data_IF_264316103364
#
_entry.id   IF_264316103364
#
_cell.length_a   1.000
_cell.length_b   1.000
_cell.length_c   1.000
_cell.angle_alpha   90.00
_cell.angle_beta   90.00
_cell.angle_gamma   90.00
#
_symmetry.space_group_name_H-M   'P 1'
#
loop_
_entity.id
_entity.type
_entity.pdbx_description
1 polymer ?
#
# COMPACT_ATOMS: atom_id res chain seq x y z
N UNK A 1 -9.26 13.04 -17.35
CA UNK A 1 -10.29 12.27 -16.48
C UNK A 1 -9.73 11.85 -15.25
N UNK A 2 -10.10 12.19 -13.83
CA UNK A 2 -9.46 12.12 -12.63
C UNK A 2 -8.88 10.54 -12.20
N UNK A 3 -9.75 9.49 -13.11
CA UNK A 3 -9.19 8.20 -13.27
C UNK A 3 -7.47 8.17 -13.45
N UNK A 4 -7.25 9.21 -14.28
CA UNK A 4 -5.66 9.28 -14.52
C UNK A 4 -4.80 9.64 -13.04
N UNK A 5 -5.18 10.43 -12.35
CA UNK A 5 -4.70 10.14 -11.01
C UNK A 5 -5.07 10.27 -9.71
N UNK A 6 -6.20 9.02 -9.83
CA UNK A 6 -6.30 8.79 -8.34
C UNK A 6 -7.47 7.64 -9.10
N UNK A 7 -7.61 6.09 -8.45
CA UNK A 7 -8.78 5.45 -8.47
C UNK A 7 -9.79 6.56 -7.16
N UNK A 8 -10.98 6.13 -7.87
CA UNK A 8 -11.99 6.67 -6.79
C UNK A 8 -13.64 5.83 -6.95
N UNK A 9 -13.64 5.24 -5.86
CA UNK A 9 -14.93 4.34 -5.68
C UNK A 9 -16.20 5.12 -4.75
N UNK A 10 -17.48 4.89 -5.12
CA UNK A 10 -18.37 5.09 -3.99
C UNK A 10 -18.43 3.83 -2.77
N UNK A 11 -18.29 4.56 -1.67
CA UNK A 11 -18.78 3.88 -0.48
C UNK A 11 -20.09 4.10 -0.51
N UNK A 12 -20.91 3.58 0.79
CA UNK A 12 -22.19 3.85 1.21
C UNK A 12 -22.17 4.95 2.20
N UNK A 13 -23.22 5.62 2.07
CA UNK A 13 -23.74 6.94 2.92
C UNK A 13 -23.01 8.12 2.55
N UNK A 14 -22.80 8.22 0.73
CA UNK A 14 -22.16 9.23 0.18
C UNK A 14 -20.78 9.90 -0.06
N UNK A 15 -19.70 8.79 0.51
CA UNK A 15 -18.61 8.60 0.22
C UNK A 15 -17.62 8.38 -0.36
N UNK A 16 -16.70 8.38 -0.49
CA UNK A 16 -15.54 7.52 -1.59
C UNK A 16 -14.50 7.31 -0.79
N UNK A 17 -13.82 5.92 -1.48
CA UNK A 17 -12.80 5.92 -1.48
C UNK A 17 -11.62 6.25 -2.42
N UNK A 18 -10.84 7.00 -2.04
CA UNK A 18 -9.36 7.63 -2.93
C UNK A 18 -8.27 6.59 -2.79
N UNK A 19 -7.89 6.13 -4.33
CA UNK A 19 -6.71 4.95 -4.03
C UNK A 19 -5.59 5.73 -5.04
N UNK A 20 -4.44 5.06 -4.96
CA UNK A 20 -3.45 5.37 -6.42
C UNK A 20 -3.86 4.55 -7.66
N UNK A 21 -3.66 5.61 -8.56
CA UNK A 21 -3.74 4.72 -10.25
C UNK A 21 -2.07 5.28 -11.14
N UNK A 22 -2.20 5.74 -11.81
CA UNK A 22 -0.65 6.02 -12.63
C UNK A 22 0.05 7.00 -11.70
N UNK A 23 -0.92 8.38 -11.30
CA UNK A 23 -0.29 9.09 -10.14
C UNK A 23 -1.19 8.74 -8.73
N UNK A 24 -1.16 9.11 -7.62
CA UNK A 24 -2.15 9.21 -6.88
C UNK A 24 -1.75 9.38 -5.31
N UNK A 25 -2.10 8.64 -4.63
CA UNK A 25 -2.22 8.74 -2.94
C UNK A 25 -0.27 8.40 -2.42
N UNK A 26 -0.21 7.51 -3.05
CA UNK A 26 1.30 6.74 -2.75
C UNK A 26 2.01 7.68 -3.04
N UNK A 27 3.19 7.69 -2.01
CA UNK A 27 4.60 8.31 -1.91
C UNK A 27 5.60 7.53 -1.70
N UNK A 28 6.35 7.56 -2.59
CA UNK A 28 7.10 6.54 -2.63
C UNK A 28 8.52 6.37 -2.30
N UNK A 29 9.10 6.26 -1.15
CA UNK A 29 10.47 6.42 -0.50
C UNK A 29 10.27 7.44 0.97
N UNK A 30 9.02 8.03 1.19
CA UNK A 30 8.59 8.90 2.58
C UNK A 30 8.80 7.78 3.19
N UNK A 31 7.80 6.79 3.45
CA UNK A 31 7.88 5.48 4.28
C UNK A 31 9.39 4.85 4.93
N UNK A 32 9.92 4.76 4.26
CA UNK A 32 11.32 4.30 4.45
C UNK A 32 11.36 4.02 5.90
N UNK A 33 11.76 4.76 6.41
CA UNK A 33 12.61 4.93 8.13
C UNK A 33 11.31 4.36 9.17
N UNK A 34 9.48 4.49 8.56
CA UNK A 34 9.08 4.25 9.33
C UNK A 34 9.19 3.05 10.25
N UNK A 35 9.28 1.52 10.19
CA UNK A 35 9.67 0.53 10.63
C UNK A 35 10.11 1.11 12.05
N UNK A 36 11.59 1.25 11.86
CA UNK A 36 12.84 1.54 13.05
C UNK A 36 12.84 3.17 13.67
N UNK A 37 11.51 3.88 13.05
CA UNK A 37 11.11 5.30 13.38
C UNK A 37 11.16 5.49 14.83
N UNK A 38 11.23 6.81 15.43
CA UNK A 38 10.83 7.21 16.64
C UNK A 38 9.38 7.40 16.79
N UNK A 39 8.51 7.45 17.61
CA UNK A 39 7.42 8.27 17.45
C UNK A 39 7.57 9.76 16.92
N UNK A 40 8.37 10.46 17.42
CA UNK A 40 8.48 12.12 17.23
C UNK A 40 8.94 11.75 14.98
N UNK A 41 9.20 10.73 15.14
CA UNK A 41 10.24 10.63 13.42
C UNK A 41 8.60 10.43 12.67
N UNK A 42 8.18 9.67 13.33
CA UNK A 42 6.93 8.80 12.76
C UNK A 42 5.94 10.47 12.79
N UNK A 43 5.25 11.25 13.32
CA UNK A 43 4.35 11.96 13.25
C UNK A 43 5.20 13.18 12.32
N UNK A 44 6.24 13.30 12.41
CA UNK A 44 6.91 13.91 10.89
C UNK A 44 6.69 13.36 9.78
N UNK A 45 7.29 12.22 9.90
CA UNK A 45 6.80 10.97 8.10
C UNK A 45 5.14 11.46 8.23
N UNK A 46 4.50 11.26 8.86
CA UNK A 46 2.63 11.36 8.76
C UNK A 46 2.38 12.10 8.10
N UNK A 47 3.05 13.60 8.74
CA UNK A 47 2.89 14.95 8.52
C UNK A 47 3.13 15.26 6.83
N UNK A 48 4.60 14.59 6.82
CA UNK A 48 4.99 14.75 5.67
C UNK A 48 4.12 13.70 4.27
N UNK A 49 3.58 13.02 4.83
CA UNK A 49 2.60 12.15 3.69
C UNK A 49 1.11 12.74 3.32
N UNK A 50 0.80 13.15 4.83
CA UNK A 50 -0.54 14.36 4.86
C UNK A 50 -0.58 15.47 3.97
N UNK A 51 0.74 16.42 4.32
CA UNK A 51 1.01 17.43 3.22
C UNK A 51 0.80 16.97 1.88
N UNK A 52 1.81 16.09 1.44
CA UNK A 52 1.48 15.37 0.21
C UNK A 52 0.09 15.26 -0.71
N UNK A 53 -0.75 14.64 0.27
CA UNK A 53 -2.08 14.49 -0.03
C UNK A 53 -3.02 15.99 0.14
N UNK A 54 -2.88 16.21 0.91
CA UNK A 54 -3.24 18.18 0.33
C UNK A 54 -2.57 18.69 -0.41
N UNK A 55 -1.25 18.64 -0.64
CA UNK A 55 -0.66 19.82 -2.04
C UNK A 55 -1.44 18.88 -3.40
N UNK A 56 -1.43 17.21 -3.36
CA UNK A 56 -2.14 16.56 -4.58
C UNK A 56 -3.75 17.12 -4.96
N UNK A 57 -5.01 16.92 -3.37
CA UNK A 57 -5.50 17.74 -4.29
C UNK A 57 -5.81 19.08 -4.61
N UNK A 58 -4.97 20.50 -4.04
CA UNK A 58 -4.69 21.50 -4.03
C UNK A 58 -4.57 21.52 -5.96
N UNK A 59 -3.20 20.94 -5.94
CA UNK A 59 -2.66 20.84 -7.44
C UNK A 59 -4.12 20.10 -8.26
N UNK A 60 -4.61 19.46 -8.31
CA UNK A 60 -5.69 19.03 -9.00
C UNK A 60 -6.60 19.60 -8.99
N UNK A 61 -7.03 20.50 -8.14
CA UNK A 61 -8.62 21.36 -8.29
C UNK A 61 -7.81 22.72 -8.79
N UNK A 62 -6.48 23.30 -8.71
CA UNK A 62 -6.40 24.71 -8.97
C UNK A 62 -5.24 24.98 -10.00
N UNK A 63 -4.72 23.74 -10.19
CA UNK A 63 -3.35 24.31 -11.12
C UNK A 63 -4.09 24.65 -12.55
N UNK A 64 -3.10 24.97 -13.73
CA UNK A 64 -4.03 25.75 -14.97
C UNK A 64 -3.51 24.65 -15.93
N UNK A 65 -2.51 24.15 -15.08
CA UNK A 65 -1.83 22.82 -16.54
C UNK A 65 -3.01 21.66 -16.27
N UNK A 66 -3.57 21.75 -14.99
CA UNK A 66 -4.94 20.48 -14.91
C UNK A 66 -5.39 20.66 -15.74
N UNK A 67 -6.31 19.48 -16.41
CA UNK A 67 -7.45 19.75 -17.49
C UNK A 67 -8.69 20.33 -16.66
N UNK A 68 -9.32 20.84 -17.22
CA UNK A 68 -11.26 21.32 -16.54
C UNK A 68 -11.70 20.17 -16.05
N UNK A 69 -11.81 19.34 -16.57
CA UNK A 69 -12.59 18.01 -16.35
C UNK A 69 -12.41 17.78 -14.77
N UNK A 70 -11.03 17.59 -15.34
CA UNK A 70 -10.76 17.13 -13.57
C UNK A 70 -10.33 18.09 -12.74
N UNK A 71 -10.24 19.28 -12.87
CA UNK A 71 -10.34 20.41 -11.66
C UNK A 71 -11.94 20.20 -11.26
N UNK A 72 -13.34 19.95 -12.38
CA UNK A 72 -14.54 20.26 -11.86
C UNK A 72 -14.73 18.87 -11.66
N UNK A 73 -14.12 17.43 -11.77
CA UNK A 73 -14.65 16.26 -10.73
C UNK A 73 -14.12 16.55 -9.50
N UNK A 74 -12.76 16.95 -9.21
CA UNK A 74 -11.79 16.66 -8.11
C UNK A 74 -12.46 18.08 -6.84
N UNK A 75 -13.02 18.65 -7.25
CA UNK A 75 -13.58 19.62 -6.53
C UNK A 75 -14.90 19.51 -5.82
N UNK A 76 -15.83 18.16 -6.42
CA UNK A 76 -16.83 17.77 -5.79
C UNK A 76 -16.52 16.67 -4.64
N UNK A 77 -15.45 16.85 -4.36
CA UNK A 77 -14.60 16.37 -3.02
C UNK A 77 -14.05 16.87 -1.92
N UNK A 78 -14.22 16.50 -1.08
CA UNK A 78 -13.32 16.98 0.30
C UNK A 78 -13.55 15.99 1.49
N UNK A 79 -12.69 16.21 2.26
CA UNK A 79 -12.47 15.35 3.43
C UNK A 79 -13.94 15.53 4.36
N UNK A 80 -13.80 13.70 4.68
CA UNK A 80 -15.07 13.89 5.67
C UNK A 80 -15.33 14.53 6.25
N UNK A 81 -16.36 15.31 6.68
CA UNK A 81 -17.00 16.27 7.65
C UNK A 81 -17.28 15.13 8.77
N UNK A 82 -18.34 14.71 9.00
CA UNK A 82 -18.48 13.55 9.95
C UNK A 82 -17.36 12.06 10.64
N UNK A 83 -16.68 11.80 9.85
CA UNK A 83 -15.51 11.41 10.32
C UNK A 83 -13.79 12.33 10.85
N UNK A 84 -13.26 11.53 12.19
CA UNK A 84 -12.22 11.91 12.24
C UNK A 84 -12.52 13.70 12.76
N UNK A 85 -13.39 14.34 13.07
CA UNK A 85 -13.89 15.37 13.31
C UNK A 85 -12.73 16.20 14.40
N UNK A 86 -11.91 15.71 15.19
CA UNK A 86 -10.99 15.84 16.02
C UNK A 86 -9.45 16.28 15.12
N UNK A 87 -9.57 15.56 13.82
CA UNK A 87 -8.59 15.87 12.69
C UNK A 87 -8.85 16.47 11.72
N UNK A 88 -9.92 17.35 11.83
CA UNK A 88 -10.50 17.68 10.36
C UNK A 88 -10.47 17.23 9.25
N UNK A 89 -10.93 16.20 9.70
CA UNK A 89 -11.37 15.38 8.04
C UNK A 89 -9.93 14.21 7.90
N UNK A 90 -9.26 14.22 8.98
CA UNK A 90 -8.35 13.25 8.68
C UNK A 90 -7.95 11.77 9.34
N UNK A 91 -7.63 10.83 8.76
CA UNK A 91 -7.55 9.69 9.60
C UNK A 91 -6.20 10.11 10.66
N UNK A 92 -6.31 9.20 12.02
CA UNK A 92 -5.22 9.27 13.16
C UNK A 92 -4.07 8.49 12.51
N UNK A 93 -3.95 7.17 11.75
CA UNK A 93 -2.73 6.98 11.33
C UNK A 93 -3.16 6.59 9.46
N UNK A 94 -1.50 6.92 9.24
CA UNK A 94 -1.06 6.35 7.93
C UNK A 94 -1.27 4.84 7.70
N UNK A 95 -1.87 4.82 6.46
CA UNK A 95 -1.66 3.16 6.20
C UNK A 95 -0.32 2.38 5.93
N UNK A 96 0.66 1.43 6.30
CA UNK A 96 1.55 1.19 5.92
C UNK A 96 1.36 -0.13 6.12
N UNK A 97 2.21 -0.46 4.43
CA UNK A 97 1.75 -1.61 3.77
C UNK A 97 2.91 -2.68 3.99
N UNK A 98 4.18 -2.35 3.73
CA UNK A 98 5.11 -2.78 4.09
C UNK A 98 6.30 -2.36 5.02
N UNK A 99 7.08 -3.28 6.23
CA UNK A 99 7.87 -2.99 7.26
C UNK A 99 8.66 -3.83 7.60
N UNK A 100 8.70 -4.27 8.54
CA UNK A 100 9.41 -5.40 9.48
C UNK A 100 8.62 -6.55 8.92
N UNK A 101 9.55 -7.76 8.55
CA UNK A 101 9.20 -9.07 8.35
C UNK A 101 9.76 -9.70 9.35
N UNK A 102 9.47 -10.79 9.71
CA UNK A 102 10.05 -12.88 10.48
C UNK A 102 11.18 -12.92 9.16
N UNK A 103 11.92 -13.88 9.76
CA UNK A 103 12.39 -14.62 8.71
C UNK A 103 12.46 -16.13 9.62
N UNK A 104 11.69 -16.93 9.09
CA UNK A 104 11.41 -18.17 9.46
C UNK A 104 12.36 -19.33 8.92
N UNK A 105 11.88 -21.08 9.07
CA UNK A 105 12.28 -21.34 8.26
C UNK A 105 11.59 -21.96 7.41
N UNK A 106 10.39 -21.42 7.44
CA UNK A 106 9.62 -21.20 6.09
C UNK A 106 9.38 -19.84 5.86
N UNK A 107 10.06 -19.59 4.33
CA UNK A 107 9.94 -18.46 3.81
C UNK A 107 9.02 -18.57 2.33
N UNK A 108 7.49 -17.80 2.82
CA UNK A 108 6.90 -17.33 1.68
C UNK A 108 7.36 -16.90 -0.02
N UNK A 109 7.89 -17.50 -0.81
CA UNK A 109 8.27 -16.95 -2.16
C UNK A 109 7.34 -16.96 -3.48
N UNK A 110 7.25 -16.16 -4.52
CA UNK A 110 6.78 -16.37 -5.54
C UNK A 110 6.36 -17.72 -6.05
N UNK A 111 7.53 -18.56 -5.84
CA UNK A 111 7.12 -20.17 -5.98
C UNK A 111 5.96 -20.53 -5.56
N UNK A 112 5.76 -20.16 -4.12
CA UNK A 112 4.16 -20.63 -3.38
C UNK A 112 2.93 -20.12 -3.87
N UNK A 113 3.47 -18.77 -4.36
CA UNK A 113 2.30 -17.93 -4.60
C UNK A 113 1.56 -18.15 -6.46
N UNK A 114 2.44 -18.93 -7.28
CA UNK A 114 2.28 -19.40 -7.97
C UNK A 114 2.34 -20.88 -8.28
N UNK A 115 2.12 -21.78 -7.24
CA UNK A 115 2.13 -23.00 -7.46
C UNK A 115 3.28 -23.68 -7.79
N UNK A 116 4.40 -23.26 -7.97
CA UNK A 116 5.88 -24.29 -8.27
C UNK A 116 5.93 -24.63 -7.29
N UNK A 117 5.88 -24.42 -5.91
CA UNK A 117 6.05 -24.94 -4.62
C UNK A 117 4.53 -25.12 -4.01
N UNK A 118 4.89 -26.03 -2.57
CA UNK A 118 3.59 -26.35 -2.07
C UNK A 118 4.15 -25.69 -0.57
N UNK A 119 2.83 -24.89 -0.20
CA UNK A 119 3.47 -24.28 1.80
C UNK A 119 3.08 -26.07 2.65
N UNK A 120 3.78 -26.77 3.56
CA UNK A 120 3.49 -27.47 4.24
C UNK A 120 2.50 -27.61 4.92
N UNK A 121 1.60 -27.53 6.32
CA UNK A 121 0.87 -27.28 7.22
C UNK A 121 0.01 -26.28 6.89
N UNK A 122 -0.71 -26.23 6.07
CA UNK A 122 -1.42 -25.30 5.64
C UNK A 122 -2.32 -24.85 6.78
N UNK A 123 -2.33 -23.73 6.92
CA UNK A 123 -3.18 -22.68 7.83
C UNK A 123 -4.12 -21.62 7.49
N UNK A 124 -4.19 -20.95 5.99
CA UNK A 124 -4.68 -20.57 5.46
C UNK A 124 -4.36 -20.16 3.80
N UNK A 125 -5.33 -20.04 3.02
CA UNK A 125 -5.29 -19.62 2.00
C UNK A 125 -4.92 -17.97 1.10
N UNK A 126 -3.66 -17.86 0.04
CA UNK A 126 -3.96 -16.60 -0.12
C UNK A 126 -4.26 -16.50 -1.98
N UNK A 127 -5.17 -15.82 -1.90
CA UNK A 127 -5.75 -15.51 -3.27
C UNK A 127 -5.42 -14.28 -4.09
N UNK A 128 -4.93 -13.70 -3.84
CA UNK A 128 -4.70 -12.32 -4.20
C UNK A 128 -2.66 -12.70 -5.34
N UNK A 129 -3.37 -11.86 -6.28
CA UNK A 129 -1.94 -11.47 -6.78
C UNK A 129 -0.63 -11.11 -6.29
N UNK A 130 0.51 -11.56 -7.23
CA UNK A 130 1.49 -10.45 -6.46
C UNK A 130 1.37 -8.87 -7.05
N UNK A 131 1.45 -8.45 -5.42
CA UNK A 131 1.42 -6.88 -6.17
C UNK A 131 2.84 -6.00 -5.34
N UNK A 132 3.57 -6.21 -5.83
CA UNK A 132 5.15 -5.23 -5.20
C UNK A 132 4.72 -3.97 -5.80
N UNK A 133 4.90 -2.58 -4.35
CA UNK A 133 4.60 -1.27 -5.17
C UNK A 133 6.09 -0.48 -5.60
N UNK A 134 5.93 0.32 -6.33
CA UNK A 134 6.80 1.23 -6.92
C UNK A 134 7.46 2.05 -5.95
N UNK A 135 9.14 1.86 -6.19
CA UNK A 135 10.09 2.22 -4.87
C UNK A 135 10.57 3.79 -5.07
N UNK A 136 10.33 4.46 -6.62
CA UNK A 136 10.01 5.43 -6.92
C UNK A 136 9.74 5.37 -8.32
N UNK A 137 9.30 7.13 -8.96
CA UNK A 137 9.19 7.87 -10.09
C UNK A 137 10.32 8.01 -10.99
N UNK A 138 10.40 7.70 -11.84
CA UNK A 138 11.55 8.32 -12.73
C UNK A 138 11.17 8.75 -14.03
N UNK A 139 11.52 9.15 -15.04
CA UNK A 139 11.45 9.50 -16.57
C UNK A 139 11.91 9.11 -17.67
N UNK A 140 11.78 8.19 -18.17
CA UNK A 140 12.70 7.63 -19.46
C UNK A 140 11.90 7.52 -20.64
N UNK A 141 12.59 8.22 -21.70
CA UNK A 141 12.21 8.13 -23.19
C UNK A 141 10.97 9.57 -22.85
N UNK A 142 10.90 10.57 -21.83
CA UNK A 142 9.79 11.22 -21.97
C UNK A 142 8.65 10.81 -21.17
N UNK A 143 8.46 9.88 -20.66
CA UNK A 143 7.60 9.06 -20.19
C UNK A 143 7.80 8.80 -18.37
N UNK A 144 6.82 8.76 -17.89
CA UNK A 144 6.90 8.72 -16.34
C UNK A 144 7.19 7.24 -16.26
N UNK A 145 8.06 6.58 -15.27
CA UNK A 145 8.06 5.02 -15.36
C UNK A 145 8.05 4.82 -13.29
N UNK A 146 7.08 3.87 -13.11
CA UNK A 146 6.69 3.73 -11.62
C UNK A 146 8.19 2.51 -11.83
N UNK A 147 9.32 2.64 -10.97
CA UNK A 147 10.21 1.54 -10.46
C UNK A 147 9.88 0.30 -9.89
N UNK A 148 10.34 -0.58 -10.13
CA UNK A 148 9.57 -1.76 -8.76
C UNK A 148 8.21 -1.94 -9.01
N UNK A 149 7.62 -1.42 -9.50
CA UNK A 149 6.36 -1.68 -9.45
C UNK A 149 5.79 -3.05 -10.32
N UNK A 150 5.07 -4.12 -9.90
CA UNK A 150 4.68 -5.33 -10.23
C UNK A 150 3.18 -5.66 -9.80
N UNK A 151 2.66 -5.83 -10.73
CA UNK A 151 0.93 -6.28 -10.23
C UNK A 151 0.73 -7.42 -11.03
N UNK A 152 0.63 -8.38 -11.10
CA UNK A 152 0.89 -9.92 -12.08
C UNK A 152 -0.47 -10.85 -11.25
N UNK A 153 -1.39 -11.13 -11.98
CA UNK A 153 -1.70 -12.84 -11.65
C UNK A 153 -0.70 -13.56 -11.46
N UNK A 154 -1.62 -15.04 -10.37
CA UNK A 154 -0.78 -15.83 -10.58
C UNK A 154 -0.54 -17.03 -11.49
N UNK A 155 -0.55 -16.68 -12.74
CA UNK A 155 -0.07 -17.44 -14.15
C UNK A 155 -1.33 -18.40 -14.23
N UNK A 156 -2.63 -18.10 -13.57
CA UNK A 156 -3.79 -18.67 -13.69
C UNK A 156 -3.64 -20.10 -12.40
N UNK A 157 -2.75 -19.71 -11.52
CA UNK A 157 -2.78 -20.62 -10.87
C UNK A 157 -3.80 -20.22 -9.59
N UNK A 158 -4.73 -21.00 -8.97
CA UNK A 158 -5.48 -21.08 -7.91
C UNK A 158 -5.15 -20.36 -6.32
N UNK A 159 -5.90 -20.33 -5.56
CA UNK A 159 -5.49 -19.82 -3.92
C UNK A 159 -4.32 -21.01 -3.99
N UNK A 160 -3.32 -20.15 -3.12
CA UNK A 160 -1.89 -21.16 -2.51
C UNK A 160 -1.89 -21.00 -0.93
N UNK A 161 -1.13 -22.25 -0.46
CA UNK A 161 -1.37 -22.42 0.90
C UNK A 161 -0.39 -21.28 1.52
N UNK A 162 -0.95 -20.79 2.78
CA UNK A 162 0.12 -20.54 3.71
C UNK A 162 0.49 -21.62 4.81
N UNK A 163 1.63 -21.95 4.80
CA UNK A 163 2.02 -22.89 5.67
C UNK A 163 2.33 -22.37 7.00
N UNK A 164 1.91 -22.96 8.20
CA UNK A 164 2.20 -22.63 10.12
C UNK A 164 3.33 -21.71 10.30
N UNK A 165 4.56 -22.70 9.61
CA UNK A 165 6.06 -22.18 9.46
C UNK A 165 6.29 -20.81 9.05
N UNK A 166 5.57 -20.38 8.40
CA UNK A 166 5.79 -18.74 7.78
C UNK A 166 5.25 -18.04 9.04
N UNK A 167 4.33 -18.03 9.42
CA UNK A 167 4.09 -17.50 11.47
C UNK A 167 4.30 -17.62 12.31
N UNK A 168 5.20 -18.30 12.39
CA UNK A 168 5.95 -18.68 13.55
C UNK A 168 7.42 -18.80 13.85
N UNK A 169 8.46 -17.88 14.23
CA UNK A 169 9.84 -17.97 14.32
C UNK A 169 10.69 -18.89 13.90
N UNK A 170 12.22 -18.72 14.17
CA UNK A 170 12.38 -19.92 14.28
C UNK A 170 12.77 -20.32 15.95
N UNK A 171 12.97 -21.61 16.35
CA UNK A 171 12.63 -22.19 17.25
C UNK A 171 13.74 -21.34 18.40
N UNK A 172 14.74 -21.49 17.79
CA UNK A 172 16.02 -20.62 18.50
C UNK A 172 16.27 -19.71 18.87
N UNK A 173 15.28 -18.85 18.40
CA UNK A 173 14.79 -17.51 18.16
C UNK A 173 13.65 -17.02 19.44
N UNK A 174 12.92 -17.90 19.37
CA UNK A 174 11.71 -17.51 20.40
C UNK A 174 10.73 -18.99 20.05
N UNK A 175 10.23 -19.32 21.14
CA UNK A 175 9.38 -20.57 20.71
C UNK A 175 7.83 -20.48 21.15
N UNK A 176 7.45 -19.43 21.53
CA UNK A 176 6.18 -18.76 21.98
C UNK A 176 5.46 -17.89 20.99
N UNK A 177 5.89 -17.25 20.18
CA UNK A 177 5.54 -16.54 19.33
C UNK A 177 4.57 -16.48 17.81
N UNK A 178 3.56 -16.31 17.59
CA UNK A 178 2.64 -16.32 16.19
C UNK A 178 2.93 -14.63 16.11
N UNK A 179 3.58 -14.98 14.74
CA UNK A 179 3.49 -13.24 14.27
C UNK A 179 2.55 -13.66 12.38
N UNK A 180 1.82 -12.99 12.49
CA UNK A 180 0.66 -12.89 11.59
C UNK A 180 0.80 -11.59 10.50
N UNK A 181 0.90 -10.39 11.32
CA UNK A 181 1.04 -9.16 10.41
C UNK A 181 2.71 -8.88 9.38
N UNK A 182 3.85 -9.30 10.25
CA UNK A 182 5.40 -9.42 10.01
C UNK A 182 5.87 -10.88 9.60
N UNK A 183 4.78 -11.73 8.46
CA UNK A 183 5.08 -13.02 8.05
C UNK A 183 6.37 -13.26 7.53
N UNK A 184 6.67 -14.27 7.77
CA UNK A 184 7.93 -14.83 6.61
C UNK A 184 7.89 -15.15 5.30
N UNK A 185 7.98 -13.94 4.56
CA UNK A 185 7.72 -14.08 2.99
C UNK A 185 9.08 -13.28 2.05
N UNK A 186 9.59 -13.64 0.99
CA UNK A 186 10.53 -12.46 0.13
C UNK A 186 9.35 -11.46 -0.55
N UNK A 187 10.22 -10.79 -0.85
CA UNK A 187 9.68 -9.68 -1.72
C UNK A 187 9.32 -10.19 -2.85
#
# INVERSE_FOLDING_TARGET
DLRWFSKHDPLPNQKWDFNTATFGGNLPGASWEWPEASYNRRADIAKEIENYHRGLLHFLATDPRVPEKVKTDVARFGLPRDEFTDRNGWPHQIYVREGRRMVSDLVLTEHHTFGRKIAPDSIGLGSYGTDIHEIRRIVKDGVVIREGKVAGGRGGFGPYQIGYGAIVPKQSECENLFETFALSASH
#
